data_IF_468358250068
#
_entry.id   IF_468358250068
#
_cell.length_a   1.000
_cell.length_b   1.000
_cell.length_c   1.000
_cell.angle_alpha   90.00
_cell.angle_beta   90.00
_cell.angle_gamma   90.00
#
_symmetry.space_group_name_H-M   'P 1'
#
loop_
_entity.id
_entity.type
_entity.pdbx_description
1 polymer ?
#
# COMPACT_ATOMS: atom_id res chain seq x y z
N UNK A 1 24.43 -12.32 -41.92
CA UNK A 1 25.40 -12.04 -40.82
C UNK A 1 25.44 -10.62 -40.71
N UNK A 2 24.66 -9.87 -39.92
CA UNK A 2 25.06 -8.48 -39.51
C UNK A 2 24.83 -8.34 -38.29
N UNK A 3 25.97 -6.95 -37.59
CA UNK A 3 26.88 -7.33 -36.13
C UNK A 3 25.98 -6.67 -35.18
N UNK A 4 26.79 -7.89 -34.02
CA UNK A 4 25.54 -7.06 -32.67
C UNK A 4 26.57 -5.93 -32.37
N UNK A 5 25.68 -5.69 -32.04
CA UNK A 5 25.79 -3.78 -31.20
C UNK A 5 25.76 -4.24 -29.78
N UNK A 6 26.96 -4.29 -29.03
CA UNK A 6 28.05 -3.76 -27.50
C UNK A 6 26.66 -3.89 -26.77
N UNK A 7 26.69 -4.59 -25.34
CA UNK A 7 26.19 -4.52 -24.47
C UNK A 7 27.13 -3.32 -23.66
N UNK A 8 26.60 -2.47 -23.00
CA UNK A 8 27.54 -1.45 -22.78
C UNK A 8 26.56 -1.20 -20.76
N UNK A 9 26.98 -2.11 -20.27
CA UNK A 9 26.88 -2.45 -18.66
C UNK A 9 27.28 -1.17 -17.82
N UNK A 10 26.73 -0.09 -17.52
CA UNK A 10 26.41 1.33 -16.64
C UNK A 10 26.26 0.56 -14.94
N UNK A 11 27.45 0.00 -14.22
CA UNK A 11 27.43 -0.06 -12.81
C UNK A 11 27.93 1.70 -12.74
N UNK A 12 27.40 1.79 -11.15
CA UNK A 12 27.59 3.15 -10.92
C UNK A 12 26.47 4.15 -10.05
N UNK A 13 26.43 4.23 -8.46
CA UNK A 13 27.21 4.47 -7.51
C UNK A 13 26.14 4.62 -5.99
N UNK A 14 25.92 3.63 -5.20
CA UNK A 14 25.64 3.99 -4.17
C UNK A 14 25.99 4.88 -3.26
N UNK A 15 25.61 5.88 -3.14
CA UNK A 15 26.27 6.74 -1.97
C UNK A 15 25.89 6.69 -0.59
N UNK A 16 26.52 6.91 0.06
CA UNK A 16 26.19 6.50 1.72
C UNK A 16 25.06 7.85 2.04
N UNK A 17 24.18 7.02 2.69
CA UNK A 17 23.58 7.89 4.06
C UNK A 17 23.96 9.01 4.64
N UNK A 18 23.60 10.17 4.44
CA UNK A 18 24.08 10.99 5.55
C UNK A 18 23.19 10.93 6.93
N UNK A 19 23.88 10.89 7.85
CA UNK A 19 23.59 10.55 9.21
C UNK A 19 23.33 11.83 10.13
N UNK A 20 21.97 12.45 9.63
CA UNK A 20 21.64 13.71 10.75
C UNK A 20 21.29 13.85 12.42
N UNK A 21 21.60 13.93 12.97
CA UNK A 21 21.75 13.78 14.68
C UNK A 21 20.28 14.71 15.03
N UNK A 22 18.85 13.65 15.21
CA UNK A 22 17.85 14.28 15.74
C UNK A 22 18.15 14.63 17.50
N UNK A 23 18.49 16.13 17.54
CA UNK A 23 18.27 16.95 18.90
C UNK A 23 16.31 16.96 19.78
N UNK A 24 16.75 15.92 20.54
CA UNK A 24 16.22 15.83 22.15
C UNK A 24 14.58 16.70 21.78
N UNK A 25 13.93 15.49 21.83
CA UNK A 25 12.39 15.92 22.85
C UNK A 25 12.52 15.58 24.08
N UNK A 26 12.03 16.39 24.69
CA UNK A 26 11.71 16.40 26.17
C UNK A 26 10.40 15.42 26.29
N UNK A 27 10.39 14.77 27.30
CA UNK A 27 8.85 14.33 27.98
C UNK A 27 8.18 14.73 28.88
N UNK A 28 7.34 15.56 29.13
CA UNK A 28 6.85 16.44 30.01
C UNK A 28 5.29 17.04 29.38
N UNK A 29 4.17 15.81 29.58
CA UNK A 29 3.11 16.85 29.99
C UNK A 29 1.95 15.39 29.52
N UNK A 30 1.86 14.26 30.30
CA UNK A 30 0.60 13.09 30.85
C UNK A 30 -0.08 13.90 31.02
N UNK A 31 -1.45 14.50 30.15
CA UNK A 31 -2.31 15.50 30.88
C UNK A 31 -3.63 15.51 30.39
N UNK A 32 -4.57 14.21 30.68
CA UNK A 32 -6.11 14.38 30.42
C UNK A 32 -6.59 14.42 28.75
N UNK A 33 -6.82 13.53 28.29
CA UNK A 33 -7.74 13.20 26.94
C UNK A 33 -8.52 12.13 27.23
N UNK A 34 -10.43 12.61 27.27
CA UNK A 34 -11.04 11.96 27.73
C UNK A 34 -11.28 10.70 26.65
N UNK A 35 -12.02 9.47 27.17
CA UNK A 35 -12.39 8.46 26.09
C UNK A 35 -13.48 8.80 25.29
N UNK A 36 -13.69 9.58 24.45
CA UNK A 36 -14.98 10.06 23.98
C UNK A 36 -14.89 9.16 22.77
N UNK A 37 -16.01 8.37 22.64
CA UNK A 37 -15.95 7.09 22.04
C UNK A 37 -15.67 7.57 20.31
N UNK A 38 -14.57 6.78 19.81
CA UNK A 38 -14.21 6.58 18.38
C UNK A 38 -15.35 5.72 18.07
N UNK A 39 -16.40 6.24 17.08
CA UNK A 39 -16.90 5.38 16.41
C UNK A 39 -15.82 5.08 15.39
N UNK A 40 -15.38 3.99 15.32
CA UNK A 40 -14.45 3.31 14.36
C UNK A 40 -15.55 3.14 12.93
N UNK A 41 -15.81 4.02 12.42
CA UNK A 41 -16.31 3.99 10.93
C UNK A 41 -15.21 3.36 10.69
N UNK A 42 -15.38 2.26 10.79
CA UNK A 42 -14.12 1.07 9.67
C UNK A 42 -15.34 1.28 8.20
N UNK A 43 -14.54 2.57 7.34
CA UNK A 43 -14.87 2.51 5.97
C UNK A 43 -13.98 1.41 5.61
N UNK A 44 -14.71 -0.18 5.47
CA UNK A 44 -13.87 -0.78 4.70
C UNK A 44 -13.56 -0.39 3.77
N UNK A 45 -12.24 0.23 3.18
CA UNK A 45 -11.73 0.96 1.98
C UNK A 45 -12.05 0.26 0.85
N UNK A 46 -13.78 1.04 0.17
CA UNK A 46 -14.35 0.56 -0.70
C UNK A 46 -13.29 1.13 -1.96
N UNK A 47 -13.61 0.54 -2.97
CA UNK A 47 -13.02 0.76 -3.95
C UNK A 47 -13.35 2.53 -4.69
N UNK A 48 -13.96 2.83 -3.76
CA UNK A 48 -14.44 4.67 -3.96
C UNK A 48 -13.04 5.58 -4.36
N UNK A 49 -12.23 5.33 -4.42
CA UNK A 49 -11.12 6.23 -4.68
C UNK A 49 -10.81 5.83 -6.41
N UNK A 50 -10.73 4.44 -6.97
CA UNK A 50 -10.72 4.24 -8.52
C UNK A 50 -11.64 5.05 -9.41
N UNK A 51 -11.06 5.41 -10.88
CA UNK A 51 -11.55 5.68 -11.52
C UNK A 51 -13.08 5.25 -12.41
N UNK A 52 -13.66 5.76 -12.71
CA UNK A 52 -15.32 4.51 -13.37
C UNK A 52 -14.78 3.69 -14.10
N UNK A 53 -13.68 3.59 -15.18
CA UNK A 53 -13.20 2.71 -16.05
C UNK A 53 -12.47 1.28 -15.21
N UNK A 54 -12.07 1.84 -13.94
CA UNK A 54 -11.29 0.47 -13.49
C UNK A 54 -12.69 -0.55 -12.22
N UNK A 55 -14.05 0.33 -12.76
CA UNK A 55 -15.25 -0.68 -11.55
C UNK A 55 -16.17 -0.98 -12.73
N UNK A 56 -16.25 -0.67 -14.58
CA UNK A 56 -17.21 -1.05 -15.53
C UNK A 56 -17.29 -2.46 -15.75
N UNK A 57 -17.05 -3.38 -14.75
CA UNK A 57 -16.97 -5.03 -14.84
C UNK A 57 -17.15 -5.44 -12.76
N UNK A 58 -16.88 -4.74 -12.40
CA UNK A 58 -16.93 -5.10 -10.69
C UNK A 58 -17.79 -6.04 -9.62
N UNK A 59 -19.30 -5.31 -10.49
CA UNK A 59 -20.29 -5.95 -10.21
C UNK A 59 -20.17 -7.66 -10.30
N UNK A 60 -19.14 -8.08 -11.29
CA UNK A 60 -19.57 -9.97 -11.33
C UNK A 60 -18.44 -10.46 -10.18
N UNK A 61 -17.67 -9.76 -9.12
CA UNK A 61 -17.09 -10.54 -8.14
C UNK A 61 -17.48 -10.32 -6.68
N UNK A 62 -18.36 -9.11 -6.52
CA UNK A 62 -18.67 -9.13 -5.35
C UNK A 62 -19.45 -9.30 -4.52
N UNK A 63 -20.25 -11.45 -5.04
CA UNK A 63 -20.87 -11.86 -4.18
C UNK A 63 -19.77 -13.32 -3.51
N UNK A 64 -18.07 -13.20 -3.96
CA UNK A 64 -17.69 -14.47 -3.73
C UNK A 64 -16.62 -14.03 -2.35
N UNK A 65 -17.53 -13.75 -1.36
CA UNK A 65 -16.77 -13.46 0.14
C UNK A 65 -16.26 -15.26 0.61
N UNK A 66 -14.95 -15.27 1.15
CA UNK A 66 -15.08 -16.43 1.47
C UNK A 66 -14.68 -16.12 3.09
N UNK A 67 -16.03 -16.29 3.83
CA UNK A 67 -16.14 -15.66 5.23
C UNK A 67 -15.20 -17.12 5.91
N UNK A 68 -13.91 -17.16 5.83
CA UNK A 68 -13.01 -17.66 6.70
C UNK A 68 -13.11 -16.53 8.08
N UNK A 69 -13.58 -17.68 9.56
CA UNK A 69 -13.36 -16.55 11.19
C UNK A 69 -12.03 -16.44 11.12
N UNK A 70 -11.83 -14.90 10.57
CA UNK A 70 -10.30 -14.75 10.51
C UNK A 70 -10.47 -14.03 12.14
N UNK A 71 -11.21 -14.16 12.59
CA UNK A 71 -11.19 -13.33 13.91
C UNK A 71 -10.81 -14.08 15.32
N UNK A 72 -10.39 -15.71 15.44
CA UNK A 72 -10.13 -16.73 15.55
C UNK A 72 -8.60 -16.72 15.75
N UNK A 73 -8.03 -16.06 14.32
CA UNK A 73 -6.33 -16.49 13.48
C UNK A 73 -5.98 -14.68 14.41
N UNK A 74 -6.62 -14.41 14.24
CA UNK A 74 -6.00 -12.38 15.43
C UNK A 74 -5.96 -12.66 16.64
N UNK A 75 -6.23 -13.77 17.23
CA UNK A 75 -6.30 -14.07 18.70
C UNK A 75 -4.34 -14.25 18.86
N UNK A 76 -4.42 -13.36 19.91
CA UNK A 76 -2.93 -13.37 19.76
C UNK A 76 -1.81 -12.64 19.61
N UNK A 77 -1.70 -12.38 17.97
CA UNK A 77 -0.95 -11.76 17.15
C UNK A 77 -1.08 -10.12 17.31
N UNK A 78 0.48 -9.61 17.52
CA UNK A 78 0.73 -8.23 17.59
C UNK A 78 0.10 -7.25 17.05
N UNK A 79 -0.20 -5.65 17.38
CA UNK A 79 -0.82 -4.70 16.49
C UNK A 79 -0.52 -4.68 15.13
N UNK A 80 1.19 -4.66 14.96
CA UNK A 80 1.65 -4.67 13.73
C UNK A 80 1.24 -5.82 12.66
N UNK A 81 0.70 -7.46 13.44
CA UNK A 81 0.79 -8.28 12.28
C UNK A 81 -0.98 -8.43 12.20
N UNK A 82 -1.61 -8.14 12.82
CA UNK A 82 -3.23 -7.54 12.78
C UNK A 82 -3.31 -6.52 11.50
N UNK A 83 -2.91 -4.95 12.10
CA UNK A 83 -2.30 -4.55 10.92
C UNK A 83 -2.21 -4.92 9.15
N UNK A 84 -1.07 -5.55 8.81
CA UNK A 84 -0.75 -6.31 8.31
C UNK A 84 -1.55 -7.27 7.80
N UNK A 85 -2.65 -8.13 7.98
CA UNK A 85 -3.58 -9.17 7.69
C UNK A 85 -4.80 -8.13 7.35
N UNK A 86 -4.86 -7.15 8.04
CA UNK A 86 -5.93 -5.88 7.72
C UNK A 86 -6.06 -5.38 6.14
N UNK A 87 -4.79 -5.01 6.44
CA UNK A 87 -4.46 -4.41 4.58
C UNK A 87 -4.31 -5.29 3.16
N UNK A 88 -3.88 -6.53 3.75
CA UNK A 88 -3.78 -7.46 2.48
C UNK A 88 -5.32 -7.76 2.00
N UNK A 89 -6.14 -8.18 3.24
CA UNK A 89 -7.46 -8.35 3.01
C UNK A 89 -8.06 -7.29 2.09
N UNK A 90 -8.26 -6.22 2.59
CA UNK A 90 -8.48 -4.95 1.85
C UNK A 90 -7.77 -4.56 0.40
N UNK A 91 -6.52 -4.54 0.07
CA UNK A 91 -5.98 -4.62 -1.12
C UNK A 91 -6.73 -5.82 -2.20
N UNK A 92 -6.57 -7.13 -1.53
CA UNK A 92 -6.78 -7.97 -2.49
C UNK A 92 -8.36 -7.70 -3.15
N UNK A 93 -9.53 -7.70 -2.14
CA UNK A 93 -10.58 -7.44 -2.14
C UNK A 93 -10.81 -6.05 -3.41
N UNK A 94 -10.16 -4.91 -3.23
CA UNK A 94 -10.02 -3.85 -4.44
C UNK A 94 -9.66 -4.32 -5.55
N UNK A 95 -8.26 -4.94 -5.59
CA UNK A 95 -7.57 -5.78 -6.35
C UNK A 95 -8.37 -6.43 -7.54
N UNK A 96 -8.91 -7.39 -6.86
CA UNK A 96 -9.36 -8.43 -7.84
C UNK A 96 -10.78 -7.79 -8.33
N UNK A 97 -11.65 -6.59 -7.74
CA UNK A 97 -12.51 -6.20 -8.19
C UNK A 97 -12.19 -4.92 -9.65
N UNK A 98 -10.90 -4.42 -9.23
CA UNK A 98 -10.20 -3.60 -10.72
C UNK A 98 -9.48 -4.26 -11.70
N UNK A 99 -9.53 -5.57 -11.57
CA UNK A 99 -8.99 -6.07 -12.95
C UNK A 99 -9.82 -6.65 -13.65
N UNK A 100 -11.15 -6.59 -13.63
CA UNK A 100 -12.40 -6.86 -14.72
C UNK A 100 -12.70 -5.73 -15.33
N UNK A 101 -11.48 -4.91 -15.93
CA UNK A 101 -11.82 -4.28 -16.84
C UNK A 101 -11.80 -5.34 -18.27
N UNK A 102 -12.32 -4.74 -19.23
CA UNK A 102 -12.37 -5.15 -20.64
C UNK A 102 -11.04 -5.48 -21.59
N UNK A 103 -10.09 -4.24 -21.43
CA UNK A 103 -8.92 -3.74 -21.77
C UNK A 103 -8.24 -3.92 -20.70
N UNK A 104 -7.08 -5.15 -21.75
CA UNK A 104 -5.78 -5.56 -20.67
C UNK A 104 -4.95 -4.48 -20.05
N UNK A 105 -4.82 -3.23 -20.63
CA UNK A 105 -4.03 -2.43 -20.04
C UNK A 105 -4.49 -1.55 -18.92
N UNK A 106 -5.74 -1.45 -19.39
CA UNK A 106 -6.73 -0.74 -18.22
C UNK A 106 -6.92 -1.58 -16.96
N UNK A 107 -6.82 -2.92 -17.13
CA UNK A 107 -7.04 -4.15 -15.68
C UNK A 107 -5.84 -4.20 -15.34
N UNK A 108 -4.68 -3.74 -15.82
CA UNK A 108 -3.73 -4.17 -15.26
C UNK A 108 -3.16 -2.56 -14.12
N UNK A 109 -3.77 -1.15 -15.15
CA UNK A 109 -3.62 -0.34 -14.21
C UNK A 109 -4.36 0.07 -13.45
N UNK A 110 -5.87 -0.48 -13.24
CA UNK A 110 -6.93 -0.32 -12.17
C UNK A 110 -6.52 -1.36 -11.32
N UNK A 111 -5.87 -2.92 -11.49
CA UNK A 111 -5.47 -3.50 -10.53
C UNK A 111 -4.15 -3.09 -9.81
N UNK A 112 -3.28 -2.53 -10.26
CA UNK A 112 -1.98 -2.30 -9.48
C UNK A 112 -1.77 -0.68 -8.84
N UNK A 113 -3.27 -0.28 -8.83
CA UNK A 113 -3.31 0.72 -7.93
C UNK A 113 -4.07 0.42 -6.78
N UNK A 114 -4.58 -0.43 -6.31
CA UNK A 114 -5.13 -0.95 -5.05
C UNK A 114 -3.87 -1.75 -4.54
N UNK A 115 -2.99 -2.26 -5.55
CA UNK A 115 -2.02 -3.48 -4.72
C UNK A 115 -1.04 -2.60 -4.03
N UNK A 116 -0.58 -1.10 -5.23
CA UNK A 116 0.23 0.02 -4.26
C UNK A 116 -0.43 0.61 -3.46
N UNK A 117 -1.66 0.96 -2.92
CA UNK A 117 -2.10 1.12 -1.54
C UNK A 117 -2.14 0.18 -0.89
N UNK A 118 -2.25 -0.88 -1.07
CA UNK A 118 -1.89 -1.99 0.00
C UNK A 118 -0.20 -2.13 0.51
N UNK A 119 0.52 -1.54 -0.25
CA UNK A 119 1.91 -1.54 -0.18
C UNK A 119 2.29 -0.45 0.80
N UNK A 120 1.38 0.47 0.26
CA UNK A 120 1.94 2.12 1.29
C UNK A 120 1.65 1.84 2.50
N UNK A 121 0.22 1.14 2.50
CA UNK A 121 -0.48 0.71 4.03
C UNK A 121 0.01 -0.45 4.74
N UNK A 122 0.94 -0.71 4.52
CA UNK A 122 1.74 -2.30 5.32
C UNK A 122 3.20 -1.67 5.48
N UNK A 123 3.28 -0.65 4.47
CA UNK A 123 4.99 0.17 5.32
C UNK A 123 4.77 1.27 6.08
N UNK A 124 3.30 2.33 5.95
CA UNK A 124 2.92 2.92 7.01
C UNK A 124 2.75 2.13 8.37
N UNK A 125 2.36 0.98 8.43
CA UNK A 125 2.49 -0.17 9.82
C UNK A 125 3.97 -0.54 9.35
N UNK A 126 4.71 -0.66 9.18
CA UNK A 126 6.29 -0.94 9.57
C UNK A 126 6.97 0.23 10.16
N UNK A 127 6.70 1.55 9.74
CA UNK A 127 7.40 2.74 10.34
C UNK A 127 6.26 2.53 11.58
N UNK A 128 5.36 2.54 12.06
CA UNK A 128 4.74 2.65 13.32
C UNK A 128 5.58 1.65 14.44
N UNK A 129 5.14 0.28 13.64
CA UNK A 129 5.67 -0.67 14.78
C UNK A 129 7.14 -1.81 14.63
N UNK A 130 7.75 -1.19 13.86
CA UNK A 130 9.30 -1.79 13.63
C UNK A 130 10.01 -1.31 14.34
N UNK A 131 11.16 -2.17 15.10
CA UNK A 131 12.18 -1.27 15.87
C UNK A 131 13.32 -1.53 15.13
N UNK A 132 13.70 -2.23 14.25
CA UNK A 132 14.70 -2.16 13.53
C UNK A 132 14.74 -0.98 12.42
N UNK A 133 15.83 -0.45 12.41
CA UNK A 133 16.01 0.94 11.47
C UNK A 133 16.08 0.73 10.08
N UNK A 134 16.61 -0.63 9.71
CA UNK A 134 16.98 -0.86 8.48
C UNK A 134 15.28 -1.03 7.69
N UNK A 135 14.15 -1.97 8.83
CA UNK A 135 13.23 -1.91 7.73
C UNK A 135 12.23 -0.64 8.03
N UNK A 136 12.33 0.29 8.71
CA UNK A 136 11.81 1.74 8.53
C UNK A 136 12.57 2.32 7.30
N UNK A 137 13.99 2.44 7.05
CA UNK A 137 14.00 3.11 6.06
C UNK A 137 13.75 2.39 4.82
N UNK A 138 13.66 1.14 4.61
CA UNK A 138 13.12 -0.07 3.85
C UNK A 138 11.16 0.73 3.45
N UNK A 139 10.93 0.76 4.32
CA UNK A 139 9.40 1.46 4.62
C UNK A 139 9.15 2.80 3.99
N UNK A 140 10.04 3.67 3.97
CA UNK A 140 10.08 5.15 3.99
C UNK A 140 10.27 4.83 1.83
N UNK A 141 11.07 4.20 2.09
CA UNK A 141 11.54 4.00 0.42
C UNK A 141 10.33 3.44 -0.37
N UNK A 142 9.79 2.37 0.15
CA UNK A 142 8.04 2.06 -0.13
C UNK A 142 7.29 2.31 -0.68
N UNK A 143 7.10 3.72 0.42
CA UNK A 143 6.47 5.34 0.38
C UNK A 143 6.77 5.75 -0.13
N UNK A 144 7.43 6.19 -0.56
CA UNK A 144 8.34 7.45 -1.96
C UNK A 144 8.20 6.93 -3.03
N UNK A 145 8.30 5.79 -3.22
CA UNK A 145 7.99 5.09 -4.58
C UNK A 145 6.66 4.35 -4.89
N UNK A 146 6.15 4.39 -3.97
CA UNK A 146 4.74 3.66 -4.60
C UNK A 146 3.79 4.62 -4.48
N UNK A 147 3.42 6.08 -3.68
CA UNK A 147 2.98 6.97 -4.11
C UNK A 147 2.81 7.47 -4.99
N UNK A 148 4.76 7.69 -6.08
CA UNK A 148 4.70 8.39 -7.25
C UNK A 148 3.76 7.64 -8.18
N UNK A 149 4.26 5.85 -7.92
CA UNK A 149 3.86 5.16 -9.20
C UNK A 149 2.28 5.34 -8.94
N UNK A 150 1.71 4.74 -8.22
CA UNK A 150 -0.14 5.45 -7.74
C UNK A 150 -0.80 7.13 -8.80
N UNK A 151 0.44 7.72 -8.34
CA UNK A 151 -0.01 8.98 -9.55
C UNK A 151 0.25 8.56 -10.76
N UNK A 152 1.36 8.06 -11.40
CA UNK A 152 1.86 8.14 -12.50
C UNK A 152 0.39 7.41 -13.23
N UNK A 153 -0.31 5.95 -12.23
CA UNK A 153 -0.80 5.41 -13.16
C UNK A 153 -2.76 5.66 -13.31
N UNK A 154 -2.84 7.09 -12.07
CA UNK A 154 -4.09 8.00 -12.14
C UNK A 154 -4.00 8.72 -13.47
N UNK A 155 -2.52 9.62 -13.68
CA UNK A 155 -2.59 10.30 -14.53
C UNK A 155 -2.47 9.76 -15.99
N UNK A 156 -2.21 8.12 -16.18
CA UNK A 156 -2.33 7.56 -17.49
C UNK A 156 -4.02 7.44 -17.21
N UNK A 157 -4.88 7.25 -16.44
CA UNK A 157 -5.58 6.58 -16.82
C UNK A 157 -6.71 8.06 -17.14
N UNK A 158 -6.80 9.38 -16.78
CA UNK A 158 -7.15 10.14 -16.98
C UNK A 158 -6.92 10.85 -18.26
N UNK A 159 -5.80 9.98 -19.09
CA UNK A 159 -5.64 10.34 -20.12
C UNK A 159 -5.59 9.65 -21.86
N UNK A 160 -6.94 8.96 -21.12
CA UNK A 160 -7.26 8.05 -22.13
C UNK A 160 -8.85 8.24 -22.85
#
# INVERSE_FOLDING_TARGET
MKPLKTLSLALLFAGPASFALAQGMDHSNMGGMSMGGMSMDAEAGSASGLPEVCLENADHMAGMSMDMDMSAMMEGMSEGHQAMMANMGAMHNDMMAAMMAEDFDVAFICGMIPHHQGALDMANAALEYAEDEWVKELAQEIVDAQEREIAEMRDWLESR
#
